data_IF_369481329143
#
_entry.id   IF_369481329143
#
_cell.length_a   1.000
_cell.length_b   1.000
_cell.length_c   1.000
_cell.angle_alpha   90.00
_cell.angle_beta   90.00
_cell.angle_gamma   90.00
#
_symmetry.space_group_name_H-M   'P 1'
#
loop_
_entity.id
_entity.type
_entity.pdbx_description
1 polymer ?
#
# COMPACT_ATOMS: atom_id res chain seq x y z
N UNK A 1 -1.47 4.94 -4.24
CA UNK A 1 -1.99 5.14 -5.26
C UNK A 1 -1.20 4.55 -6.59
N UNK A 2 -1.08 4.21 -7.51
CA UNK A 2 -0.51 3.72 -8.71
C UNK A 2 -0.55 4.49 -10.43
N UNK A 3 0.77 4.26 -10.94
CA UNK A 3 -0.21 4.57 -12.24
C UNK A 3 1.46 4.46 -13.10
N UNK A 4 1.41 4.20 -14.39
CA UNK A 4 2.72 4.55 -15.27
C UNK A 4 2.87 5.72 -15.81
N UNK A 5 4.46 6.04 -15.27
CA UNK A 5 4.77 7.18 -15.70
C UNK A 5 6.74 6.90 -16.27
N UNK A 6 7.06 7.67 -17.33
CA UNK A 6 8.44 7.53 -17.73
C UNK A 6 8.81 6.48 -18.07
N UNK A 7 7.48 5.64 -18.41
CA UNK A 7 8.09 4.23 -19.18
C UNK A 7 8.30 2.94 -18.04
N UNK A 8 7.59 3.37 -16.75
CA UNK A 8 7.86 2.31 -15.34
C UNK A 8 6.51 2.78 -14.79
N UNK A 9 6.37 1.59 -13.39
CA UNK A 9 5.29 1.81 -12.63
C UNK A 9 5.85 2.78 -11.80
N UNK A 10 4.94 3.55 -11.34
CA UNK A 10 5.23 4.86 -10.39
C UNK A 10 3.75 4.45 -8.69
N UNK A 11 4.62 4.38 -7.92
CA UNK A 11 3.21 4.39 -6.64
C UNK A 11 3.60 4.41 -5.61
N UNK A 12 2.70 5.00 -4.29
CA UNK A 12 2.79 5.55 -3.01
C UNK A 12 2.93 4.50 -1.85
N UNK A 13 3.83 4.53 -1.31
CA UNK A 13 3.57 3.97 -0.11
C UNK A 13 2.19 4.54 0.93
N UNK A 14 1.79 3.51 1.25
CA UNK A 14 0.91 3.65 2.50
C UNK A 14 1.76 3.95 3.79
N UNK A 15 0.74 4.76 4.51
CA UNK A 15 1.67 5.51 5.59
C UNK A 15 1.51 4.81 6.56
N UNK A 16 2.65 4.63 8.00
CA UNK A 16 2.59 4.21 8.98
C UNK A 16 1.71 4.63 9.93
N UNK A 17 0.77 5.68 10.37
CA UNK A 17 -0.11 6.15 11.15
C UNK A 17 -1.24 6.54 10.60
N UNK A 18 -1.61 7.17 10.07
CA UNK A 18 -2.88 7.44 9.21
C UNK A 18 -2.82 7.82 7.61
N UNK A 19 -4.08 7.34 7.11
CA UNK A 19 -4.62 7.11 5.91
C UNK A 19 -5.56 8.69 5.40
N UNK A 20 -4.54 9.08 4.14
CA UNK A 20 -5.41 10.38 3.51
C UNK A 20 -6.76 9.55 2.97
N UNK A 21 -7.94 9.98 3.52
CA UNK A 21 -9.80 9.47 3.26
C UNK A 21 -9.65 9.54 1.22
N UNK A 22 -9.46 8.35 0.41
CA UNK A 22 -10.05 8.56 -1.04
C UNK A 22 -11.33 9.41 -1.70
N UNK A 23 -11.47 10.76 -1.50
CA UNK A 23 -12.99 11.23 -1.33
C UNK A 23 -12.59 11.83 -2.93
N UNK A 24 -13.30 11.36 -4.18
CA UNK A 24 -13.58 11.67 -5.24
C UNK A 24 -14.29 12.67 -5.46
N UNK A 25 -15.17 13.73 -5.04
CA UNK A 25 -16.20 14.58 -5.04
C UNK A 25 -14.91 15.85 -4.82
N UNK A 26 -15.63 16.47 -5.83
CA UNK A 26 -14.88 18.17 -6.22
C UNK A 26 -14.99 18.80 -5.02
N UNK A 27 -16.09 18.62 -4.41
CA UNK A 27 -16.55 19.48 -2.84
C UNK A 27 -16.11 18.74 -1.53
N UNK A 28 -15.56 18.01 -1.58
CA UNK A 28 -15.12 17.07 -0.41
C UNK A 28 -14.05 17.33 0.82
N UNK A 29 -14.76 17.58 1.72
CA UNK A 29 -13.48 18.09 2.60
C UNK A 29 -12.21 16.88 3.12
N UNK A 30 -11.03 18.14 3.28
CA UNK A 30 -9.87 16.86 3.73
C UNK A 30 -10.54 15.89 4.87
N UNK A 31 -9.60 14.36 4.73
CA UNK A 31 -10.18 13.84 5.68
C UNK A 31 -9.17 12.79 5.97
N UNK A 32 -8.73 11.84 7.13
CA UNK A 32 -8.13 11.12 6.94
C UNK A 32 -8.67 9.82 8.32
N UNK A 33 -8.51 8.79 7.69
CA UNK A 33 -8.82 8.05 8.91
C UNK A 33 -6.91 6.99 9.51
N UNK A 34 -7.36 6.54 10.83
CA UNK A 34 -6.79 5.75 11.39
C UNK A 34 -7.17 4.68 11.17
N UNK A 35 -6.58 4.09 9.93
CA UNK A 35 -6.40 2.56 9.29
C UNK A 35 -5.58 1.97 10.03
N UNK A 36 -5.51 0.93 10.07
CA UNK A 36 -4.24 -0.66 10.24
C UNK A 36 -2.86 0.37 9.25
N UNK A 37 -2.22 0.75 10.02
CA UNK A 37 -0.71 0.71 9.30
C UNK A 37 0.09 -0.21 8.42
N UNK A 38 0.70 0.06 7.38
CA UNK A 38 1.78 -1.21 6.77
C UNK A 38 2.73 0.13 5.80
N UNK A 39 3.24 -0.95 5.48
CA UNK A 39 4.45 -0.66 4.55
C UNK A 39 4.79 -1.39 2.77
N UNK A 40 5.42 -0.64 2.13
CA UNK A 40 5.99 -1.85 0.73
C UNK A 40 7.51 -2.77 0.98
N UNK A 41 7.11 -3.59 1.09
CA UNK A 41 8.35 -3.94 0.81
C UNK A 41 8.71 -4.71 -0.42
N UNK A 42 10.20 -4.40 -0.66
CA UNK A 42 10.71 -4.22 -2.22
C UNK A 42 11.58 -5.36 -1.98
N UNK A 43 11.79 -6.27 -3.04
CA UNK A 43 12.79 -7.82 -3.46
C UNK A 43 12.87 -7.36 -4.83
N UNK A 44 14.09 -6.80 -4.87
CA UNK A 44 14.89 -7.52 -6.51
C UNK A 44 15.63 -8.88 -6.22
N UNK A 45 14.90 -9.23 -7.84
CA UNK A 45 15.47 -10.19 -8.18
C UNK A 45 16.22 -10.06 -9.60
N UNK A 46 17.30 -10.36 -9.99
CA UNK A 46 18.05 -10.35 -10.95
C UNK A 46 17.30 -10.91 -12.14
N UNK A 47 16.87 -11.31 -12.59
CA UNK A 47 15.74 -12.83 -13.22
C UNK A 47 14.04 -11.82 -13.50
N UNK A 48 13.73 -11.69 -12.21
CA UNK A 48 12.33 -11.19 -12.31
C UNK A 48 12.04 -9.20 -12.07
N UNK A 49 13.16 -8.85 -11.79
CA UNK A 49 13.08 -7.23 -11.72
C UNK A 49 12.74 -6.79 -10.23
N UNK A 50 12.04 -5.92 -9.70
CA UNK A 50 11.25 -5.35 -8.92
C UNK A 50 9.86 -6.17 -8.10
N UNK A 51 9.94 -6.60 -6.88
CA UNK A 51 8.95 -7.25 -6.54
C UNK A 51 8.55 -6.04 -5.83
N UNK A 52 7.18 -5.92 -5.30
CA UNK A 52 6.62 -4.60 -4.30
C UNK A 52 5.14 -5.77 -3.59
N UNK A 53 5.40 -5.82 -2.20
CA UNK A 53 4.72 -6.73 -1.60
C UNK A 53 3.76 -5.35 -0.63
N UNK A 54 2.67 -5.73 -0.13
CA UNK A 54 2.12 -4.75 0.71
C UNK A 54 1.84 -5.40 1.90
N UNK A 55 2.58 -5.13 2.83
CA UNK A 55 2.64 -5.64 4.69
C UNK A 55 1.49 -4.57 5.32
N UNK A 56 0.44 -5.55 5.73
CA UNK A 56 -0.14 -4.61 7.46
C UNK A 56 0.78 -4.88 8.54
N UNK A 57 0.84 -3.87 9.07
CA UNK A 57 2.01 -3.82 10.28
C UNK A 57 0.81 -3.69 11.52
N UNK A 58 1.03 -4.84 12.27
CA UNK A 58 -0.40 -5.28 13.30
C UNK A 58 0.35 -6.84 13.55
N UNK A 59 -1.29 -6.94 15.00
CA UNK A 59 -1.90 -8.61 14.94
C UNK A 59 -2.69 -8.85 14.48
N UNK A 60 -2.62 -10.10 14.02
CA UNK A 60 -3.74 -10.62 12.94
C UNK A 60 -3.96 -12.22 13.40
N UNK A 61 -4.63 -12.77 13.88
CA UNK A 61 -5.40 -14.29 14.00
C UNK A 61 -4.33 -14.83 12.54
N UNK A 62 -3.39 -15.75 12.87
CA UNK A 62 -3.32 -17.18 11.97
C UNK A 62 -1.83 -17.11 12.02
N UNK A 63 -0.82 -17.97 11.38
CA UNK A 63 -1.22 -18.26 9.94
C UNK A 63 -2.36 -19.78 10.17
N UNK A 64 -3.45 -19.62 9.33
CA UNK A 64 -4.17 -20.91 9.29
C UNK A 64 -3.73 -21.83 7.95
N UNK A 65 -3.75 -22.91 8.61
CA UNK A 65 -3.72 -24.03 7.09
C UNK A 65 -4.48 -23.82 6.23
N UNK A 66 -4.23 -24.13 4.58
CA UNK A 66 -5.38 -24.45 3.86
C UNK A 66 -5.95 -25.50 3.99
N UNK A 67 -7.44 -24.98 4.01
CA UNK A 67 -8.59 -26.19 3.93
C UNK A 67 -8.39 -26.58 2.87
#
# INVERSE_FOLDING_TARGET
MQLRFGGTLMCTAPSTTTAIALQLRPDAADASYVEPPALLLHHWKADTGLITHWVPIGRFEGPFDFA
#
